data_IF_475605680072
#
_entry.id   IF_475605680072
#
_cell.length_a   1.000
_cell.length_b   1.000
_cell.length_c   1.000
_cell.angle_alpha   90.00
_cell.angle_beta   90.00
_cell.angle_gamma   90.00
#
_symmetry.space_group_name_H-M   'P 1'
#
loop_
_entity.id
_entity.type
_entity.pdbx_description
1 polymer ?
#
# COMPACT_ATOMS: atom_id res chain seq x y z
N UNK A 1 0.06 11.01 -23.42
CA UNK A 1 0.59 11.87 -22.21
C UNK A 1 0.63 11.79 -20.74
N UNK A 2 1.63 11.95 -20.21
CA UNK A 2 1.10 12.04 -18.52
C UNK A 2 0.18 12.53 -18.12
N UNK A 3 -0.88 12.24 -16.98
CA UNK A 3 -2.23 13.01 -16.23
C UNK A 3 -1.25 13.60 -14.90
N UNK A 4 -1.53 14.79 -14.81
CA UNK A 4 -1.42 15.17 -13.57
C UNK A 4 -2.05 15.44 -12.83
N UNK A 5 -1.39 14.48 -11.55
CA UNK A 5 -2.76 14.97 -10.35
C UNK A 5 -2.15 15.98 -9.12
N UNK A 6 -3.39 16.96 -8.73
CA UNK A 6 -2.97 17.78 -7.71
C UNK A 6 -3.16 17.39 -6.28
N UNK A 7 -2.90 16.93 -5.25
CA UNK A 7 -2.50 16.90 -4.23
C UNK A 7 -3.45 17.34 -3.43
N UNK A 8 -4.89 17.08 -2.35
CA UNK A 8 -5.41 18.35 -1.72
C UNK A 8 -5.03 18.72 -0.95
N UNK A 9 -3.45 17.83 0.16
CA UNK A 9 -3.51 18.26 1.35
C UNK A 9 -1.30 18.32 1.12
N UNK A 10 -1.58 19.14 2.12
CA UNK A 10 -0.03 19.23 2.79
C UNK A 10 0.81 18.20 2.49
N UNK A 11 2.05 18.52 2.58
CA UNK A 11 3.36 17.61 2.31
C UNK A 11 3.41 15.80 2.26
N UNK A 12 3.94 14.91 1.76
CA UNK A 12 5.07 15.26 1.33
C UNK A 12 4.98 15.48 -0.31
N UNK A 13 4.37 15.30 -0.89
CA UNK A 13 4.40 15.60 -2.40
C UNK A 13 3.20 16.37 -2.86
N UNK A 14 4.25 17.59 -3.14
CA UNK A 14 3.54 18.41 -4.14
C UNK A 14 2.62 18.30 -5.21
N UNK A 15 3.36 17.68 -6.17
CA UNK A 15 2.90 17.28 -7.77
C UNK A 15 3.22 15.44 -7.59
N UNK A 16 2.11 15.02 -8.74
CA UNK A 16 2.31 13.18 -8.80
C UNK A 16 2.19 13.47 -10.70
N UNK A 17 2.68 12.88 -11.01
CA UNK A 17 2.71 12.37 -12.34
C UNK A 17 2.23 11.11 -12.38
N UNK A 18 1.58 10.46 -13.19
CA UNK A 18 0.56 9.46 -13.71
C UNK A 18 1.39 9.39 -15.60
N UNK A 19 2.13 8.20 -15.42
CA UNK A 19 2.51 7.10 -16.76
C UNK A 19 1.89 6.16 -16.83
N UNK A 20 0.28 6.35 -18.01
CA UNK A 20 -0.40 5.86 -18.14
C UNK A 20 0.21 4.34 -18.62
N UNK A 21 0.27 3.02 -18.23
CA UNK A 21 0.09 1.80 -18.45
C UNK A 21 -1.74 1.27 -19.03
N UNK A 22 -1.01 0.13 -20.65
CA UNK A 22 -1.58 -0.03 -21.41
C UNK A 22 -2.42 -1.34 -20.60
N UNK A 23 -1.65 -2.16 -19.73
CA UNK A 23 -1.30 -3.49 -19.04
C UNK A 23 -0.90 -2.84 -18.21
N UNK A 24 -1.45 -3.19 -16.94
CA UNK A 24 -0.99 -3.25 -15.40
C UNK A 24 -0.11 -4.61 -14.91
N UNK A 25 -0.99 -5.22 -15.48
CA UNK A 25 -0.24 -7.04 -15.12
C UNK A 25 1.37 -7.37 -15.60
N UNK A 26 1.22 -6.50 -16.58
CA UNK A 26 2.76 -6.55 -17.23
C UNK A 26 3.92 -5.33 -16.69
N UNK A 27 2.97 -4.73 -15.39
CA UNK A 27 4.11 -4.15 -14.31
C UNK A 27 4.56 -5.21 -13.13
N UNK A 28 5.85 -5.71 -12.80
CA UNK A 28 5.92 -6.98 -12.03
C UNK A 28 5.94 -6.46 -10.16
N UNK A 29 5.47 -5.09 -9.93
CA UNK A 29 4.97 -5.04 -8.43
C UNK A 29 3.50 -5.01 -8.18
N UNK A 30 2.67 -5.17 -9.70
CA UNK A 30 1.44 -5.51 -9.82
C UNK A 30 1.05 -6.94 -9.71
N UNK A 31 2.11 -7.98 -10.62
CA UNK A 31 2.20 -9.36 -10.44
C UNK A 31 2.39 -10.19 -9.11
N UNK A 32 3.43 -9.42 -7.82
CA UNK A 32 3.68 -9.89 -7.15
C UNK A 32 2.39 -9.34 -5.98
N UNK A 33 1.72 -8.41 -6.43
CA UNK A 33 0.76 -7.89 -5.01
C UNK A 33 -0.15 -9.05 -4.69
N UNK A 34 -0.21 -9.19 -3.51
CA UNK A 34 -1.19 -9.66 -2.86
C UNK A 34 -2.54 -8.73 -2.78
N UNK A 35 -3.24 -8.83 -3.87
CA UNK A 35 -4.93 -7.88 -3.25
C UNK A 35 -6.01 -9.31 -4.32
N UNK A 36 -7.49 -9.17 -3.75
CA UNK A 36 -8.16 -10.14 -3.92
C UNK A 36 -8.98 -9.30 -5.51
N UNK A 37 -9.39 -8.09 -5.37
CA UNK A 37 -9.19 -7.55 -6.80
C UNK A 37 -8.57 -7.94 -7.97
N UNK A 38 -7.05 -8.09 -7.54
CA UNK A 38 -5.92 -8.24 -9.03
C UNK A 38 -6.41 -9.80 -8.80
N UNK A 39 -6.62 -10.63 -8.39
CA UNK A 39 -6.31 -12.03 -8.00
C UNK A 39 -7.89 -12.39 -9.22
N UNK A 40 -8.74 -11.54 -8.85
CA UNK A 40 -9.87 -11.62 -9.83
C UNK A 40 -9.51 -11.36 -11.08
N UNK A 41 -9.04 -10.03 -11.28
CA UNK A 41 -9.07 -9.56 -13.07
C UNK A 41 -7.96 -10.32 -13.76
N UNK A 42 -7.32 -10.96 -12.86
CA UNK A 42 -5.92 -11.88 -13.61
C UNK A 42 -6.01 -12.54 -15.04
N UNK A 43 -7.62 -13.09 -14.47
CA UNK A 43 -7.95 -13.95 -15.83
C UNK A 43 -8.44 -13.26 -16.90
N UNK A 44 -8.48 -11.82 -17.04
CA UNK A 44 -9.30 -11.26 -18.11
C UNK A 44 -7.71 -10.70 -19.09
N UNK A 45 -8.16 -10.87 -20.19
CA UNK A 45 -7.47 -10.61 -21.18
C UNK A 45 -7.83 -9.25 -22.31
N UNK A 46 -7.36 -8.56 -23.05
CA UNK A 46 -5.74 -7.94 -21.98
C UNK A 46 -5.97 -7.54 -20.69
N UNK A 47 -5.11 -7.30 -19.94
CA UNK A 47 -5.37 -6.66 -18.79
C UNK A 47 -5.84 -5.62 -18.57
N UNK A 48 -5.71 -5.32 -17.38
CA UNK A 48 -6.53 -3.76 -17.00
C UNK A 48 -5.43 -2.66 -16.99
N UNK A 49 -5.58 -1.64 -17.81
CA UNK A 49 -5.03 -0.29 -17.70
C UNK A 49 -4.56 0.26 -16.52
N UNK A 50 -4.13 0.72 -16.32
CA UNK A 50 -3.12 1.44 -14.83
C UNK A 50 -2.03 2.96 -14.80
N UNK A 51 -1.93 3.27 -14.44
CA UNK A 51 -0.74 4.49 -13.95
C UNK A 51 0.39 4.14 -13.43
N UNK A 52 1.41 4.14 -13.62
CA UNK A 52 2.79 4.09 -12.86
C UNK A 52 2.82 6.07 -12.21
N UNK A 53 2.43 5.89 -10.66
CA UNK A 53 2.38 7.55 -10.09
C UNK A 53 3.59 7.59 -9.54
N UNK A 54 4.56 8.66 -10.12
CA UNK A 54 5.37 9.17 -9.99
C UNK A 54 5.70 10.65 -8.67
N UNK A 55 6.35 10.85 -8.25
CA UNK A 55 6.13 12.24 -7.78
C UNK A 55 7.24 13.55 -8.59
N UNK A 56 7.28 14.54 -7.97
CA UNK A 56 7.91 15.89 -8.52
C UNK A 56 9.22 15.40 -8.74
N UNK A 57 10.34 14.47 -8.07
CA UNK A 57 11.29 14.19 -8.66
C UNK A 57 11.68 13.34 -9.81
N UNK A 58 11.03 12.42 -9.95
CA UNK A 58 10.41 11.34 -10.64
C UNK A 58 10.86 9.87 -10.20
N UNK A 59 10.67 10.00 -8.87
CA UNK A 59 11.11 8.77 -8.26
C UNK A 59 9.42 7.90 -8.22
N UNK A 60 9.29 6.58 -8.63
CA UNK A 60 8.28 6.06 -8.89
C UNK A 60 7.37 5.29 -7.07
N UNK A 61 6.43 6.19 -7.01
CA UNK A 61 5.48 5.75 -5.24
C UNK A 61 5.00 4.35 -5.92
N UNK A 62 4.62 4.33 -6.81
CA UNK A 62 3.68 2.52 -7.55
C UNK A 62 3.11 2.78 -8.52
N UNK A 63 2.03 2.00 -8.49
CA UNK A 63 1.00 1.56 -9.37
C UNK A 63 -0.73 1.34 -9.25
N UNK A 64 -0.88 2.42 -10.08
CA UNK A 64 -2.83 2.23 -9.67
C UNK A 64 -3.08 1.90 -10.88
N UNK A 65 -4.04 0.48 -10.67
CA UNK A 65 -4.73 -0.39 -11.73
C UNK A 65 -5.88 -0.13 -11.58
N UNK A 66 -6.28 0.01 -12.58
CA UNK A 66 -8.06 0.29 -13.48
C UNK A 66 -8.81 -1.16 -12.70
N UNK A 67 -10.36 -0.76 -12.15
CA UNK A 67 -11.17 -2.15 -12.04
C UNK A 67 -11.70 -2.45 -13.06
N UNK A 68 -12.21 -3.16 -13.28
CA UNK A 68 -13.12 -3.34 -14.38
C UNK A 68 -14.77 -4.08 -14.52
N UNK A 69 -15.31 -3.30 -12.91
CA UNK A 69 -16.28 -3.98 -13.14
C UNK A 69 -16.35 -5.56 -12.48
N UNK A 70 -16.66 -5.81 -11.57
CA UNK A 70 -16.78 -7.49 -10.87
C UNK A 70 -17.22 -7.54 -9.11
N UNK A 71 -17.83 -8.36 -8.47
CA UNK A 71 -18.33 -9.06 -7.66
C UNK A 71 -17.15 -9.07 -6.71
N UNK A 72 -16.63 -8.82 -5.84
CA UNK A 72 -15.65 -9.59 -5.06
C UNK A 72 -16.39 -9.70 -3.62
N UNK A 73 -16.03 -10.16 -2.62
CA UNK A 73 -16.36 -10.79 -1.84
C UNK A 73 -16.82 -9.60 -0.39
N UNK A 74 -16.62 -8.77 -0.88
CA UNK A 74 -16.31 -7.46 0.43
C UNK A 74 -17.77 -6.73 -0.67
N UNK A 75 -18.01 -6.75 -1.89
CA UNK A 75 -19.44 -6.35 -2.56
C UNK A 75 -18.83 -6.10 -4.04
N UNK A 76 -19.34 -4.82 -4.91
CA UNK A 76 -19.39 -4.81 -5.95
C UNK A 76 -18.33 -3.61 -6.55
N UNK A 77 -17.50 -3.87 -7.16
CA UNK A 77 -16.33 -3.10 -7.73
C UNK A 77 -16.96 -2.75 -8.86
N UNK A 78 -16.89 -1.46 -9.04
CA UNK A 78 -16.91 -0.63 -10.76
C UNK A 78 -15.78 -0.18 -11.15
N UNK A 79 -15.61 -0.16 -12.66
CA UNK A 79 -14.88 1.19 -13.74
C UNK A 79 -14.15 1.93 -13.08
N UNK A 80 -15.02 2.94 -12.25
CA UNK A 80 -14.35 4.24 -11.35
C UNK A 80 -13.38 3.86 -10.24
N UNK A 81 -13.15 2.19 -9.78
CA UNK A 81 -12.43 1.74 -8.92
C UNK A 81 -11.09 1.66 -8.87
N UNK A 82 -9.99 1.79 -8.08
CA UNK A 82 -8.80 1.65 -8.28
C UNK A 82 -7.81 0.84 -7.24
N UNK A 83 -7.76 0.19 -7.60
CA UNK A 83 -6.11 -0.68 -6.79
C UNK A 83 -4.95 -0.05 -6.15
N UNK A 84 -4.67 0.13 -5.53
CA UNK A 84 -3.29 0.74 -5.33
C UNK A 84 -2.34 -0.27 -4.67
N UNK A 85 -1.16 -0.39 -5.74
CA UNK A 85 -0.10 -1.23 -5.37
C UNK A 85 1.15 0.02 -5.56
N UNK A 86 1.17 0.08 -4.10
CA UNK A 86 2.62 0.90 -3.67
C UNK A 86 4.28 0.35 -3.72
N UNK A 87 5.34 1.06 -4.24
CA UNK A 87 6.46 0.56 -4.52
C UNK A 87 7.31 -0.02 -2.89
N UNK A 88 6.47 0.48 -2.02
CA UNK A 88 6.78 0.03 -0.86
C UNK A 88 5.58 -0.35 0.04
N UNK A 89 5.84 -1.98 1.13
CA UNK A 89 4.60 -2.49 1.74
C UNK A 89 3.75 -3.62 1.04
N UNK A 90 2.47 -3.13 1.80
CA UNK A 90 1.44 -3.97 1.31
C UNK A 90 0.11 -3.32 0.17
N UNK A 91 -0.21 -3.69 -0.39
CA UNK A 91 -1.15 -3.17 -1.31
C UNK A 91 -2.23 -2.77 0.20
N UNK A 92 -3.21 -1.76 0.11
CA UNK A 92 -4.19 -1.61 1.23
C UNK A 92 -5.01 -2.68 0.95
N UNK A 93 -6.40 -3.32 1.80
CA UNK A 93 -6.76 -4.49 1.09
C UNK A 93 -8.32 -3.77 0.59
N UNK A 94 -8.83 -2.45 0.50
CA UNK A 94 -9.83 -1.72 -0.16
C UNK A 94 -9.31 -1.12 -1.46
N UNK A 95 -10.43 -0.86 -2.47
CA UNK A 95 -10.55 0.00 -3.87
C UNK A 95 -10.89 1.47 -3.26
N UNK A 96 -10.16 2.18 -4.02
CA UNK A 96 -10.56 3.23 -3.71
C UNK A 96 -11.51 4.35 -5.24
N UNK A 97 -11.86 4.99 -5.03
CA UNK A 97 -12.95 5.57 -6.06
C UNK A 97 -12.33 7.10 -6.57
N UNK A 98 -12.17 6.69 -8.01
CA UNK A 98 -11.60 8.14 -8.38
C UNK A 98 -9.57 7.69 -8.48
N UNK A 99 -9.62 8.08 -9.35
CA UNK A 99 -7.89 8.27 -9.99
C UNK A 99 -7.42 9.00 -8.97
N UNK A 100 -7.36 10.21 -8.44
CA UNK A 100 -6.52 11.22 -8.20
C UNK A 100 -6.96 11.15 -6.57
N UNK A 101 -7.88 10.65 -6.00
CA UNK A 101 -8.44 10.19 -4.60
C UNK A 101 -7.07 8.87 -4.17
N UNK A 102 -6.88 7.75 -5.27
CA UNK A 102 -6.44 6.75 -5.33
C UNK A 102 -4.74 7.52 -5.42
N UNK A 103 -4.55 7.95 -6.44
CA UNK A 103 -2.82 8.87 -5.81
C UNK A 103 -2.04 9.64 -4.93
N UNK A 104 -3.14 10.05 -4.39
CA UNK A 104 -2.99 10.62 -3.29
C UNK A 104 -3.00 9.50 -1.62
N UNK A 105 -3.61 8.30 -2.18
CA UNK A 105 -3.65 7.39 -0.85
C UNK A 105 -2.02 6.82 -1.15
N UNK A 106 -1.93 6.62 -2.24
CA UNK A 106 -0.61 5.87 -2.87
C UNK A 106 0.56 6.81 -2.31
N UNK A 107 0.43 8.26 -2.14
CA UNK A 107 1.46 8.84 -1.90
C UNK A 107 1.31 9.21 0.16
N UNK A 108 0.73 8.89 0.36
CA UNK A 108 0.40 8.75 2.11
C UNK A 108 0.85 7.42 2.27
N UNK A 109 0.24 6.48 1.79
CA UNK A 109 1.39 5.12 1.82
C UNK A 109 2.77 4.85 2.04
N UNK A 110 3.39 5.60 0.87
CA UNK A 110 4.36 5.48 0.68
C UNK A 110 5.39 6.55 1.93
N UNK A 111 5.27 7.53 1.97
CA UNK A 111 5.25 8.50 3.20
C UNK A 111 5.38 7.84 4.67
N UNK A 112 4.23 6.98 4.58
CA UNK A 112 4.31 6.65 5.84
C UNK A 112 5.17 5.33 5.82
N UNK A 113 5.48 4.72 4.94
CA UNK A 113 6.46 3.32 4.72
C UNK A 113 7.71 3.54 5.56
N UNK A 114 8.41 4.05 6.05
CA UNK A 114 9.75 3.89 7.11
C UNK A 114 8.96 4.27 8.14
N UNK A 115 8.03 4.74 9.04
CA UNK A 115 7.17 5.03 9.95
C UNK A 115 6.42 3.69 10.58
N UNK A 116 6.13 2.79 9.50
CA UNK A 116 5.42 1.59 9.91
C UNK A 116 5.99 0.57 9.33
N UNK A 117 7.08 0.64 9.06
CA UNK A 117 8.58 -0.07 8.48
C UNK A 117 9.50 -0.40 10.31
N UNK A 118 9.79 0.66 11.06
CA UNK A 118 10.21 0.61 12.25
C UNK A 118 8.90 0.33 13.39
N UNK A 119 7.67 0.61 13.43
CA UNK A 119 7.01 -0.14 14.23
C UNK A 119 6.94 -1.65 14.34
N UNK A 120 7.15 -2.04 12.87
CA UNK A 120 6.96 -3.56 12.77
C UNK A 120 8.35 -4.37 13.62
N UNK A 121 9.41 -3.48 12.93
CA UNK A 121 10.77 -3.95 13.52
C UNK A 121 10.68 -4.02 15.14
N UNK A 122 10.43 -2.69 15.79
CA UNK A 122 9.98 -2.89 17.24
C UNK A 122 8.87 -4.18 17.64
N UNK A 123 7.69 -4.09 16.46
CA UNK A 123 7.43 -5.45 17.65
C UNK A 123 7.80 -6.42 17.34
N UNK A 124 8.36 -6.73 16.41
CA UNK A 124 9.44 -8.29 16.30
C UNK A 124 10.38 -8.03 17.05
N UNK A 125 10.94 -7.52 17.73
CA UNK A 125 11.93 -7.01 18.44
C UNK A 125 11.46 -7.54 20.20
N UNK A 126 10.34 -7.23 20.43
CA UNK A 126 9.79 -6.82 21.08
C UNK A 126 8.69 -8.93 21.48
N UNK A 127 8.46 -9.22 20.31
CA UNK A 127 8.16 -10.43 20.63
C UNK A 127 9.27 -11.80 20.52
N UNK A 128 10.57 -11.53 20.09
CA UNK A 128 11.48 -11.79 20.67
C UNK A 128 12.31 -11.97 21.46
N UNK A 129 12.20 -10.48 22.11
CA UNK A 129 12.90 -10.47 24.20
C UNK A 129 11.56 -9.88 24.48
N UNK A 130 10.20 -10.50 24.87
CA UNK A 130 9.58 -10.27 25.69
C UNK A 130 9.91 -9.26 26.56
N UNK A 131 9.12 -8.29 26.69
CA UNK A 131 9.19 -6.91 28.32
C UNK A 131 9.23 -8.32 29.44
N UNK A 132 9.87 -7.98 30.51
CA UNK A 132 9.81 -9.15 31.45
C UNK A 132 8.87 -8.28 32.31
N UNK A 133 7.52 -8.85 32.89
CA UNK A 133 6.72 -8.04 33.76
C UNK A 133 7.19 -8.06 34.95
N UNK A 134 6.70 -6.74 35.25
CA UNK A 134 7.16 -6.65 36.73
C UNK A 134 6.92 -7.08 37.55
N UNK A 135 5.84 -8.01 37.67
CA UNK A 135 5.73 -8.97 38.74
C UNK A 135 6.61 -9.95 38.49
N UNK A 136 6.86 -10.24 37.80
CA UNK A 136 8.19 -12.01 37.44
C UNK A 136 9.58 -11.24 37.80
N UNK A 137 9.73 -9.19 37.75
CA UNK A 137 10.83 -9.06 38.23
C UNK A 137 10.80 -9.08 39.07
N UNK A 138 10.01 -8.60 40.54
CA UNK A 138 9.71 -8.41 42.02
C UNK A 138 10.03 -10.19 42.55
N UNK A 139 9.10 -11.05 41.87
CA UNK A 139 9.15 -12.58 42.66
C UNK A 139 10.07 -12.86 41.66
N UNK A 140 11.28 -12.85 40.91
CA UNK A 140 12.66 -13.33 40.86
C UNK A 140 13.79 -12.52 41.67
N UNK A 141 13.72 -11.34 42.03
CA UNK A 141 14.17 -10.36 42.98
C UNK A 141 14.42 -11.15 44.36
N UNK A 142 12.95 -11.36 44.86
CA UNK A 142 12.77 -12.49 46.11
C UNK A 142 13.53 -13.75 46.42
N UNK A 143 13.49 -14.28 45.42
CA UNK A 143 13.99 -15.56 45.04
C UNK A 143 15.74 -15.37 45.04
N UNK A 144 16.74 -14.63 44.89
CA UNK A 144 18.38 -13.69 44.91
C UNK A 144 18.78 -13.41 46.30
N UNK A 145 17.60 -13.46 47.05
CA UNK A 145 17.87 -12.89 48.45
C UNK A 145 17.57 -13.77 49.79
N UNK A 146 17.75 -15.54 49.20
CA UNK A 146 17.16 -16.46 49.86
C UNK A 146 18.98 -16.65 50.19
#
# INVERSE_FOLDING_TARGET
MPEHFHTLHAPPYRHLTGHRLRDAFADRRVQEARHQALNFMRRDRPGPAGYVVRDSDGRDLGVLVRCRGMQIAVGMVHTRHWVIVPVEGRPPRGVFNGLATAAAHLALLVAQAPMLAERRRRVEEARLDPPMDPFDAEALAGLTHS
#
